data_IF_363235546851
#
_entry.id   IF_363235546851
#
_cell.length_a   1.000
_cell.length_b   1.000
_cell.length_c   1.000
_cell.angle_alpha   90.00
_cell.angle_beta   90.00
_cell.angle_gamma   90.00
#
_symmetry.space_group_name_H-M   'P 1'
#
loop_
_entity.id
_entity.type
_entity.pdbx_description
1 polymer ?
#
# COMPACT_ATOMS: atom_id res chain seq x y z
N UNK A 1 25.78 19.04 14.12
CA UNK A 1 24.71 20.57 13.29
C UNK A 1 25.31 19.70 12.16
N UNK A 2 26.27 19.93 11.37
CA UNK A 2 26.64 19.46 9.30
C UNK A 2 25.80 17.95 9.36
N UNK A 3 26.39 17.07 9.75
CA UNK A 3 25.87 15.38 10.21
C UNK A 3 24.57 15.14 9.98
N UNK A 4 23.84 16.18 10.83
CA UNK A 4 22.00 15.98 10.97
C UNK A 4 21.62 16.31 9.72
N UNK A 5 22.33 17.41 9.32
CA UNK A 5 21.61 18.19 7.59
C UNK A 5 22.02 17.06 6.25
N UNK A 6 22.70 16.21 6.32
CA UNK A 6 22.66 15.21 5.62
C UNK A 6 22.56 14.18 5.74
N UNK A 7 22.13 13.75 7.27
CA UNK A 7 21.30 12.80 7.32
C UNK A 7 19.96 12.81 6.79
N UNK A 8 19.49 14.28 7.18
CA UNK A 8 18.10 14.35 7.04
C UNK A 8 17.74 14.36 5.24
N UNK A 9 18.95 15.28 4.55
CA UNK A 9 18.99 14.77 2.81
C UNK A 9 18.88 14.05 2.51
N UNK A 10 19.21 12.65 2.85
CA UNK A 10 19.22 11.55 2.79
C UNK A 10 17.77 10.48 2.86
N UNK A 11 17.44 11.22 4.41
CA UNK A 11 16.03 10.17 4.84
C UNK A 11 15.10 10.99 3.73
N UNK A 12 15.03 12.27 3.12
CA UNK A 12 14.08 12.92 2.38
C UNK A 12 14.40 11.70 0.94
N UNK A 13 15.25 11.86 0.30
CA UNK A 13 15.14 10.76 -0.82
C UNK A 13 15.11 9.81 -0.94
N UNK A 14 15.23 8.95 0.40
CA UNK A 14 14.48 7.24 0.58
C UNK A 14 12.84 7.52 0.45
N UNK A 15 12.78 8.68 1.18
CA UNK A 15 11.25 8.91 1.44
C UNK A 15 10.71 8.79 -0.09
N UNK A 16 11.06 9.66 -1.12
CA UNK A 16 10.73 10.39 -2.28
C UNK A 16 10.88 9.09 -3.05
N UNK A 17 11.97 8.31 -3.09
CA UNK A 17 12.29 7.48 -4.01
C UNK A 17 10.94 5.97 -3.40
N UNK A 18 11.08 5.97 -2.34
CA UNK A 18 9.65 4.72 -1.68
C UNK A 18 8.16 5.27 -2.51
N UNK A 19 7.98 6.84 -2.12
CA UNK A 19 6.62 7.24 -2.76
C UNK A 19 6.71 7.47 -4.08
N UNK A 20 7.74 7.50 -4.97
CA UNK A 20 8.13 6.82 -6.43
C UNK A 20 7.20 5.20 -6.66
N UNK A 21 8.02 4.59 -5.99
CA UNK A 21 7.95 3.40 -6.60
C UNK A 21 6.39 2.68 -6.15
N UNK A 22 5.75 3.13 -4.98
CA UNK A 22 5.15 2.55 -4.61
C UNK A 22 3.67 3.64 -5.74
N UNK A 23 3.87 4.72 -6.13
CA UNK A 23 2.59 5.61 -6.38
C UNK A 23 2.70 4.82 -8.38
N UNK A 24 3.75 3.96 -8.58
CA UNK A 24 3.68 3.25 -10.00
C UNK A 24 2.90 2.21 -9.64
N UNK A 25 2.59 1.49 -8.30
CA UNK A 25 1.82 0.59 -8.11
C UNK A 25 0.73 0.58 -7.37
N UNK A 26 0.17 1.80 -7.25
CA UNK A 26 -1.32 2.01 -7.10
C UNK A 26 -2.00 2.15 -8.43
N UNK A 27 -1.40 3.02 -9.51
CA UNK A 27 -2.03 2.71 -10.34
C UNK A 27 -1.88 1.65 -11.17
N UNK A 28 -1.58 0.11 -10.56
CA UNK A 28 -1.85 -0.89 -11.40
C UNK A 28 -2.99 -1.71 -10.77
N UNK A 29 -4.02 -1.85 -11.40
CA UNK A 29 -4.86 -2.70 -11.37
C UNK A 29 -4.97 -3.86 -10.03
N UNK A 30 -5.92 -3.34 -9.16
CA UNK A 30 -5.58 -4.47 -8.27
C UNK A 30 -6.02 -6.01 -8.41
N UNK A 31 -5.13 -7.17 -8.83
CA UNK A 31 -4.62 -8.24 -9.03
C UNK A 31 -5.99 -8.99 -8.66
N UNK A 32 -6.84 -9.66 -9.79
CA UNK A 32 -7.74 -10.53 -9.54
C UNK A 32 -8.14 -11.62 -8.79
N UNK A 33 -7.07 -12.06 -7.78
CA UNK A 33 -6.73 -13.06 -6.70
C UNK A 33 -7.12 -11.76 -5.97
N UNK A 34 -6.83 -10.96 -5.57
CA UNK A 34 -7.53 -9.87 -4.50
C UNK A 34 -8.82 -9.49 -4.58
N UNK A 35 -9.17 -9.39 -5.63
CA UNK A 35 -10.50 -9.03 -6.12
C UNK A 35 -11.69 -10.30 -5.30
N UNK A 36 -11.09 -11.45 -5.70
CA UNK A 36 -11.68 -12.44 -5.63
C UNK A 36 -11.84 -12.73 -3.95
N UNK A 37 -10.46 -12.52 -3.14
CA UNK A 37 -10.43 -12.38 -1.57
C UNK A 37 -11.40 -11.90 -1.17
N UNK A 38 -11.86 -10.23 -1.79
CA UNK A 38 -12.62 -9.58 -1.03
C UNK A 38 -13.72 -10.10 -1.32
N UNK A 39 -14.41 -10.61 -2.27
CA UNK A 39 -15.89 -11.05 -2.70
C UNK A 39 -16.18 -12.34 -1.80
N UNK A 40 -14.98 -13.33 -1.55
CA UNK A 40 -15.35 -14.30 -0.50
C UNK A 40 -15.33 -13.56 0.80
N UNK A 41 -14.58 -12.53 1.06
CA UNK A 41 -14.94 -12.29 2.39
C UNK A 41 -16.13 -11.50 2.96
N UNK A 42 -16.56 -10.86 1.98
CA UNK A 42 -18.03 -10.27 1.83
C UNK A 42 -19.13 -11.19 1.98
N UNK A 43 -19.10 -11.99 0.89
CA UNK A 43 -19.83 -13.61 0.88
C UNK A 43 -20.10 -13.95 2.11
N UNK A 44 -18.70 -14.03 3.09
CA UNK A 44 -18.50 -14.92 4.46
C UNK A 44 -19.38 -13.91 5.17
N UNK A 45 -19.29 -12.70 5.19
CA UNK A 45 -20.43 -11.49 6.40
C UNK A 45 -21.73 -11.78 5.89
N UNK A 46 -22.20 -11.59 4.54
CA UNK A 46 -23.55 -11.73 4.03
C UNK A 46 -23.87 -13.17 5.33
N UNK A 47 -23.33 -14.35 4.98
CA UNK A 47 -23.81 -15.24 5.01
C UNK A 47 -23.64 -15.54 6.70
N UNK A 48 -22.81 -14.79 7.22
CA UNK A 48 -22.71 -15.06 8.70
C UNK A 48 -23.75 -13.90 9.56
N UNK A 49 -24.20 -12.96 8.91
CA UNK A 49 -25.23 -12.31 9.95
C UNK A 49 -26.51 -12.85 9.38
N UNK A 50 -26.55 -13.79 8.70
CA UNK A 50 -28.34 -14.36 8.73
C UNK A 50 -28.14 -15.04 9.84
N UNK A 51 -27.37 -15.54 11.19
CA UNK A 51 -27.45 -15.81 12.10
C UNK A 51 -28.17 -15.28 13.33
#
# INVERSE_FOLDING_TARGET
MAHDSENDNVRRQIDENLRRVYQEKVEEDLPDRFKQLLEQLKAKEDNGGAR
#
